data_IF_989524680296
#
_entry.id   IF_989524680296
#
_cell.length_a   1.000
_cell.length_b   1.000
_cell.length_c   1.000
_cell.angle_alpha   90.00
_cell.angle_beta   90.00
_cell.angle_gamma   90.00
#
_symmetry.space_group_name_H-M   'P 1'
#
loop_
_entity.id
_entity.type
_entity.pdbx_description
1 polymer ?
#
# COMPACT_ATOMS: atom_id res chain seq x y z
N UNK A 1 -6.48 40.09 3.92
CA UNK A 1 -6.87 40.89 2.45
C UNK A 1 -5.02 40.55 2.16
N UNK A 2 -4.83 40.19 0.94
CA UNK A 2 -3.66 40.87 0.31
C UNK A 2 -3.71 42.44 -0.34
N UNK A 3 -2.78 42.67 -0.03
CA UNK A 3 -2.40 44.33 0.09
C UNK A 3 -2.79 44.58 -1.67
N UNK A 4 -3.52 45.55 -1.87
CA UNK A 4 -3.57 46.11 -3.36
C UNK A 4 -2.16 47.05 -4.17
N UNK A 5 -1.91 47.68 -3.08
CA UNK A 5 -0.83 48.55 -3.22
C UNK A 5 0.39 48.30 -2.73
N UNK A 6 1.30 48.15 -3.75
CA UNK A 6 2.88 48.13 -3.00
C UNK A 6 3.49 49.90 -2.87
N UNK A 7 4.05 50.06 -2.10
CA UNK A 7 4.58 51.50 -1.38
C UNK A 7 6.22 50.84 -2.65
N UNK A 8 6.09 52.29 -3.65
CA UNK A 8 7.13 52.35 -4.61
C UNK A 8 8.53 53.64 -4.19
N UNK A 9 9.46 53.68 -4.04
CA UNK A 9 10.14 54.76 -3.99
C UNK A 9 9.93 55.58 -4.50
N UNK A 10 10.00 57.37 -4.14
CA UNK A 10 10.17 58.50 -5.61
C UNK A 10 11.41 58.24 -6.38
N UNK A 11 11.75 57.66 -6.32
CA UNK A 11 13.43 57.66 -6.73
C UNK A 11 13.18 56.45 -7.98
N UNK A 12 12.47 55.91 -7.71
CA UNK A 12 12.23 54.76 -8.78
C UNK A 12 11.76 54.56 -9.97
N UNK A 13 12.83 54.83 -10.82
CA UNK A 13 12.13 54.70 -12.34
C UNK A 13 11.99 53.20 -12.67
N UNK A 14 10.71 52.84 -13.41
CA UNK A 14 10.37 51.46 -13.84
C UNK A 14 10.71 50.79 -15.13
N UNK A 15 11.38 52.07 -16.27
CA UNK A 15 12.52 51.82 -16.93
C UNK A 15 14.01 51.50 -16.94
N UNK A 16 14.31 51.88 -15.69
CA UNK A 16 15.88 51.72 -15.01
C UNK A 16 15.77 50.70 -14.15
N UNK A 17 14.91 50.54 -13.33
CA UNK A 17 14.91 49.43 -12.36
C UNK A 17 14.99 47.89 -12.85
N UNK A 18 13.80 48.16 -13.39
CA UNK A 18 12.87 46.53 -13.94
C UNK A 18 11.67 46.40 -12.55
N UNK A 19 13.07 46.27 -11.34
CA UNK A 19 12.05 45.76 -10.69
C UNK A 19 12.20 46.25 -8.92
N UNK A 20 11.38 46.36 -8.16
CA UNK A 20 12.07 47.05 -6.58
C UNK A 20 12.92 46.10 -5.63
N UNK A 21 12.53 45.05 -6.70
CA UNK A 21 13.92 44.08 -5.68
C UNK A 21 15.13 44.19 -6.57
N UNK A 22 15.35 44.60 -8.15
CA UNK A 22 16.59 45.03 -8.49
C UNK A 22 17.36 46.53 -8.17
N UNK A 23 16.24 47.27 -8.08
CA UNK A 23 16.25 48.85 -7.03
C UNK A 23 17.03 48.35 -5.63
N UNK A 24 16.29 47.82 -4.77
CA UNK A 24 17.26 47.36 -3.82
C UNK A 24 18.21 46.39 -3.18
N UNK A 25 18.84 46.38 -4.87
CA UNK A 25 19.88 44.86 -5.17
C UNK A 25 19.41 43.90 -4.14
N UNK A 26 18.50 43.57 -4.26
CA UNK A 26 17.80 42.48 -3.62
C UNK A 26 17.46 41.28 -4.55
N UNK A 27 17.69 39.60 -4.41
CA UNK A 27 17.03 38.39 -5.51
C UNK A 27 16.32 38.21 -5.08
N UNK A 28 14.84 38.00 -6.29
CA UNK A 28 13.74 37.92 -5.71
C UNK A 28 13.59 36.63 -4.78
N UNK A 29 14.38 35.82 -4.68
CA UNK A 29 13.80 34.72 -4.02
C UNK A 29 14.87 34.55 -3.13
N UNK A 30 15.62 35.97 -2.50
CA UNK A 30 16.08 36.37 -1.23
C UNK A 30 17.47 35.28 -1.16
N UNK A 31 17.14 34.69 0.24
CA UNK A 31 18.74 34.07 1.22
C UNK A 31 18.47 32.71 -0.16
N UNK A 32 17.06 32.19 -0.25
CA UNK A 32 17.02 30.95 -1.61
C UNK A 32 17.84 30.42 -2.43
N UNK A 33 18.38 31.65 -2.66
CA UNK A 33 19.69 31.75 -4.06
C UNK A 33 20.61 32.55 -3.58
N UNK A 34 21.35 32.74 -2.49
CA UNK A 34 22.39 32.66 -1.86
C UNK A 34 24.01 31.63 -2.08
N UNK A 35 23.39 30.56 -3.29
CA UNK A 35 24.10 30.21 -4.04
C UNK A 35 23.78 29.65 -5.57
N UNK A 36 23.30 30.63 -6.18
CA UNK A 36 22.90 31.01 -7.30
C UNK A 36 23.75 30.97 -8.40
N UNK A 37 24.98 31.90 -7.53
CA UNK A 37 26.12 32.00 -8.85
C UNK A 37 26.76 30.40 -9.12
N UNK A 38 26.39 29.29 -8.19
CA UNK A 38 26.92 27.69 -8.36
C UNK A 38 25.96 27.12 -9.09
N UNK A 39 24.63 27.57 -9.47
CA UNK A 39 23.42 27.34 -9.90
C UNK A 39 22.97 26.09 -8.82
N UNK A 40 22.98 26.70 -7.89
CA UNK A 40 22.28 25.87 -6.41
C UNK A 40 21.22 26.59 -5.92
N UNK A 41 19.75 26.10 -5.78
CA UNK A 41 18.84 26.95 -5.59
C UNK A 41 18.49 26.08 -4.12
N UNK A 42 17.95 26.93 -2.98
CA UNK A 42 17.48 26.28 -1.86
C UNK A 42 16.03 26.32 -1.80
N UNK A 43 15.43 24.91 -2.01
CA UNK A 43 14.04 24.08 -1.71
C UNK A 43 13.31 23.27 -0.91
N UNK A 44 12.27 23.91 -0.45
CA UNK A 44 12.19 23.09 0.49
C UNK A 44 11.45 21.78 -0.33
N UNK A 45 12.30 20.34 0.43
CA UNK A 45 11.73 19.14 -0.64
C UNK A 45 11.17 17.93 0.11
N UNK A 46 9.63 17.48 -0.02
CA UNK A 46 9.46 16.53 0.65
C UNK A 46 10.24 15.40 0.36
N UNK A 47 10.00 14.13 1.22
CA UNK A 47 10.99 12.99 0.51
C UNK A 47 9.68 12.09 0.26
N UNK A 48 9.55 11.82 -1.22
CA UNK A 48 8.85 11.13 -1.89
C UNK A 48 8.64 9.65 -1.34
N UNK A 49 9.51 9.01 -1.05
CA UNK A 49 9.28 7.85 -0.15
C UNK A 49 10.29 7.57 1.13
N UNK A 50 10.22 6.17 1.79
CA UNK A 50 10.28 5.89 2.81
C UNK A 50 12.38 5.33 2.20
N UNK A 51 13.07 6.16 3.50
CA UNK A 51 14.65 5.79 3.44
C UNK A 51 15.43 5.52 4.57
N UNK A 52 16.33 4.56 3.97
CA UNK A 52 17.54 4.53 4.90
C UNK A 52 19.07 5.21 5.38
N UNK A 53 19.18 6.28 5.89
CA UNK A 53 20.27 7.01 5.98
C UNK A 53 21.56 5.93 6.23
N UNK A 54 22.47 6.44 5.24
CA UNK A 54 23.25 5.25 4.79
C UNK A 54 24.45 5.65 5.95
N UNK A 55 24.85 6.65 6.46
CA UNK A 55 25.78 6.80 7.53
C UNK A 55 24.93 6.86 9.20
N UNK A 56 24.33 7.21 9.46
CA UNK A 56 23.65 6.26 10.76
C UNK A 56 22.29 5.35 10.55
N UNK A 57 22.21 4.76 9.50
CA UNK A 57 21.32 3.57 9.41
C UNK A 57 20.00 3.84 10.15
N UNK A 58 19.44 5.19 10.30
CA UNK A 58 18.35 5.62 11.06
C UNK A 58 17.24 5.49 9.52
N UNK A 59 15.82 5.06 9.85
CA UNK A 59 14.56 5.94 9.44
C UNK A 59 14.57 7.03 8.73
N UNK A 60 14.18 7.17 7.81
CA UNK A 60 13.31 8.76 7.63
C UNK A 60 12.09 8.27 6.72
N UNK A 61 10.89 8.83 7.44
CA UNK A 61 10.07 8.91 6.88
C UNK A 61 9.31 9.70 5.34
N UNK A 62 8.51 8.75 4.47
CA UNK A 62 7.97 9.87 3.43
C UNK A 62 7.81 11.07 3.92
N UNK A 63 7.53 11.99 3.08
CA UNK A 63 7.34 13.27 3.55
C UNK A 63 7.81 13.98 4.71
N UNK A 64 8.71 13.36 5.02
CA UNK A 64 9.71 14.60 5.94
C UNK A 64 10.31 15.60 4.88
N UNK A 65 10.18 16.86 6.04
CA UNK A 65 10.64 17.85 4.70
C UNK A 65 11.60 18.63 5.22
N UNK A 66 12.93 18.66 4.05
CA UNK A 66 14.33 19.12 4.03
C UNK A 66 14.46 20.44 3.28
N UNK A 67 15.43 21.34 3.50
CA UNK A 67 15.80 22.21 3.00
C UNK A 67 17.34 21.70 2.31
N UNK A 68 16.55 21.40 0.99
CA UNK A 68 16.94 20.77 0.09
C UNK A 68 18.04 21.90 -1.23
N UNK A 69 18.99 21.19 -1.77
CA UNK A 69 20.13 22.09 -2.59
C UNK A 69 19.63 21.50 -3.91
N UNK A 70 18.57 22.23 -4.87
CA UNK A 70 18.22 21.73 -6.00
C UNK A 70 19.46 22.26 -7.20
N UNK A 71 20.05 21.13 -7.66
CA UNK A 71 21.32 21.47 -8.81
C UNK A 71 20.63 20.79 -10.09
N UNK A 72 20.50 21.49 -11.14
CA UNK A 72 20.38 20.91 -12.46
C UNK A 72 21.59 20.00 -13.04
N UNK A 73 21.73 18.34 -13.04
CA UNK A 73 23.07 17.56 -13.21
C UNK A 73 23.02 17.56 -14.68
N UNK A 74 21.64 17.39 -15.19
CA UNK A 74 21.77 16.57 -16.96
C UNK A 74 20.38 17.26 -17.16
N UNK A 75 19.86 16.31 -18.51
CA UNK A 75 18.87 16.43 -18.87
C UNK A 75 17.99 15.39 -20.00
N UNK A 76 16.64 14.73 -19.43
CA UNK A 76 16.72 13.46 -20.13
C UNK A 76 15.88 13.71 -21.53
N UNK A 77 16.11 14.06 -22.89
CA UNK A 77 16.05 14.32 -24.28
C UNK A 77 15.80 16.18 -23.46
N UNK A 78 14.27 16.59 -23.56
CA UNK A 78 14.13 17.90 -23.20
C UNK A 78 13.78 17.97 -21.64
N UNK A 79 13.40 17.16 -21.07
CA UNK A 79 13.63 17.16 -19.91
C UNK A 79 14.72 17.46 -18.45
N UNK A 80 14.68 17.96 -17.75
CA UNK A 80 15.91 18.88 -17.05
C UNK A 80 15.98 17.50 -15.77
N UNK A 81 17.11 17.05 -15.70
CA UNK A 81 17.20 16.03 -14.41
C UNK A 81 17.38 17.15 -13.34
N UNK A 82 16.72 17.15 -12.45
CA UNK A 82 17.18 17.83 -10.97
C UNK A 82 18.07 16.55 -9.92
N UNK A 83 18.87 17.14 -9.28
CA UNK A 83 19.80 16.71 -7.96
C UNK A 83 19.21 17.35 -6.96
N UNK A 84 18.85 16.43 -6.23
CA UNK A 84 18.38 17.30 -4.86
C UNK A 84 19.09 16.70 -3.23
N UNK A 85 20.17 17.75 -2.99
CA UNK A 85 21.35 17.07 -2.18
C UNK A 85 20.45 17.51 -0.24
N UNK A 86 20.33 16.56 0.19
CA UNK A 86 19.68 16.88 1.66
C UNK A 86 20.58 16.70 2.68
N UNK A 87 20.47 17.06 3.59
CA UNK A 87 21.41 16.99 5.13
C UNK A 87 20.37 16.11 6.13
N UNK A 88 20.96 14.67 6.71
CA UNK A 88 20.14 14.44 7.20
C UNK A 88 19.54 15.02 8.86
N UNK A 89 18.86 15.12 9.22
CA UNK A 89 18.01 15.36 10.16
C UNK A 89 18.32 14.83 11.87
N UNK A 90 18.80 13.52 11.41
CA UNK A 90 19.61 13.18 12.86
C UNK A 90 21.16 13.01 12.59
N UNK A 91 22.13 13.51 11.61
CA UNK A 91 23.27 13.17 11.39
C UNK A 91 23.90 13.93 10.67
N UNK A 92 25.12 14.51 10.46
CA UNK A 92 25.89 15.38 9.52
C UNK A 92 25.66 14.87 8.03
N UNK A 93 25.40 13.93 8.14
CA UNK A 93 25.62 13.02 6.52
C UNK A 93 24.75 13.42 5.78
N UNK A 94 25.08 13.82 4.22
CA UNK A 94 24.37 14.04 3.12
C UNK A 94 24.26 12.94 2.35
N UNK A 95 22.53 13.50 1.59
CA UNK A 95 22.21 12.05 0.97
C UNK A 95 21.79 12.64 -0.58
N UNK A 96 21.83 12.13 -1.63
CA UNK A 96 21.12 12.66 -2.87
C UNK A 96 20.68 12.24 -3.85
N UNK A 97 19.53 12.62 -3.97
CA UNK A 97 18.23 11.96 -4.73
C UNK A 97 18.34 12.48 -6.17
N UNK A 98 17.86 11.90 -7.37
CA UNK A 98 17.56 12.79 -8.52
C UNK A 98 16.26 12.35 -9.10
N UNK A 99 16.16 13.32 -9.89
CA UNK A 99 14.74 12.91 -11.08
C UNK A 99 15.50 11.87 -12.02
N UNK A 100 14.12 10.97 -11.87
CA UNK A 100 14.08 9.78 -12.78
C UNK A 100 13.16 10.19 -14.34
N UNK A 101 12.89 11.33 -15.23
CA UNK A 101 12.10 11.43 -16.47
C UNK A 101 11.70 10.04 -16.64
N UNK A 102 12.43 9.10 -17.16
CA UNK A 102 11.87 8.13 -17.56
C UNK A 102 11.29 6.95 -16.94
N UNK A 103 11.13 6.76 -15.73
CA UNK A 103 10.61 5.99 -14.93
C UNK A 103 9.23 7.01 -13.91
N UNK A 104 9.48 8.41 -14.76
CA UNK A 104 8.64 9.05 -13.62
C UNK A 104 8.88 9.24 -11.72
N UNK A 105 10.01 8.53 -11.65
CA UNK A 105 10.14 8.29 -9.95
C UNK A 105 11.77 8.96 -9.66
N UNK A 106 11.88 9.34 -8.65
CA UNK A 106 12.68 9.99 -7.69
C UNK A 106 13.64 8.46 -7.28
N UNK A 107 15.35 8.39 -7.72
CA UNK A 107 16.43 7.62 -7.35
C UNK A 107 17.28 8.39 -6.41
N UNK A 108 17.43 7.31 -5.60
CA UNK A 108 18.88 7.78 -4.30
C UNK A 108 20.15 7.42 -4.87
N UNK A 109 20.61 8.17 -5.10
CA UNK A 109 22.33 8.40 -6.12
C UNK A 109 23.18 8.01 -5.12
N UNK A 110 23.03 8.59 -4.02
CA UNK A 110 24.29 8.40 -2.94
C UNK A 110 23.82 9.05 -1.21
N UNK A 111 24.13 8.18 -0.38
CA UNK A 111 24.41 8.78 0.89
C UNK A 111 22.83 8.40 1.64
N UNK A 112 21.73 7.18 0.92
CA UNK A 112 21.27 6.69 1.61
C UNK A 112 20.48 5.46 0.81
N UNK A 113 19.82 4.79 1.25
CA UNK A 113 19.15 3.48 0.46
C UNK A 113 17.84 3.86 0.65
N UNK A 114 16.85 3.64 -0.69
CA UNK A 114 15.23 3.09 -0.52
C UNK A 114 14.71 2.16 0.02
N UNK A 115 13.84 2.76 1.21
CA UNK A 115 13.31 1.17 1.40
C UNK A 115 12.25 0.41 0.78
N UNK A 116 12.58 -0.83 0.71
CA UNK A 116 11.30 -1.58 -0.71
C UNK A 116 10.62 -1.87 0.06
N UNK A 117 9.61 -1.62 -0.67
CA UNK A 117 8.26 -1.85 -0.39
C UNK A 117 7.17 -2.92 -0.70
N UNK A 118 7.55 -2.99 -1.97
CA UNK A 118 7.37 -3.50 -2.98
C UNK A 118 8.10 -5.74 -2.39
N UNK A 119 6.83 -6.23 -1.88
CA UNK A 119 7.53 -7.79 -1.82
C UNK A 119 7.40 -8.48 -3.36
N UNK A 120 8.65 -8.53 -3.70
CA UNK A 120 8.43 -9.22 -4.92
C UNK A 120 8.52 -10.45 -4.17
N UNK A 121 7.67 -11.55 -4.08
CA UNK A 121 7.74 -13.09 -3.75
C UNK A 121 9.27 -14.36 -4.58
N UNK A 122 8.78 -13.45 -5.50
CA UNK A 122 9.98 -14.24 -6.74
C UNK A 122 11.68 -14.25 -6.48
N UNK A 123 12.39 -12.72 -5.66
CA UNK A 123 13.28 -12.58 -5.53
C UNK A 123 13.74 -13.14 -3.58
N UNK A 124 12.51 -13.22 -3.55
CA UNK A 124 12.79 -13.42 -1.54
C UNK A 124 12.74 -14.76 -1.18
N UNK A 125 12.59 -15.74 -2.36
CA UNK A 125 12.28 -17.42 -1.93
C UNK A 125 11.09 -17.72 -1.78
N UNK A 126 10.02 -17.10 -1.63
CA UNK A 126 8.48 -17.07 -1.43
C UNK A 126 7.85 -17.81 -3.12
N UNK A 127 7.45 -19.14 -2.80
CA UNK A 127 6.37 -19.34 -3.73
C UNK A 127 5.24 -18.30 -4.33
N UNK A 128 5.25 -17.87 -5.30
CA UNK A 128 4.23 -16.80 -5.43
C UNK A 128 3.09 -17.61 -4.95
N UNK A 129 2.09 -17.41 -4.77
CA UNK A 129 0.65 -18.42 -4.18
C UNK A 129 0.10 -18.37 -5.65
N UNK A 130 0.35 -17.66 -6.85
CA UNK A 130 0.04 -18.38 -8.32
C UNK A 130 1.39 -19.35 -8.52
N UNK A 131 0.77 -20.99 -8.16
CA UNK A 131 1.94 -22.15 -8.97
C UNK A 131 2.72 -21.72 -9.67
N UNK A 132 3.65 -21.46 -9.75
CA UNK A 132 4.92 -21.52 -10.39
C UNK A 132 5.48 -22.25 -11.32
N UNK A 133 4.33 -23.28 -10.88
CA UNK A 133 4.49 -24.86 -11.44
C UNK A 133 3.32 -24.58 -12.73
N UNK A 134 2.61 -23.76 -12.87
CA UNK A 134 2.14 -23.34 -14.50
C UNK A 134 2.84 -23.23 -15.46
N UNK A 135 2.76 -24.86 -15.76
CA UNK A 135 3.16 -25.15 -17.31
C UNK A 135 3.04 -23.77 -18.35
N UNK A 136 4.58 -23.42 -18.70
CA UNK A 136 4.79 -22.65 -19.90
C UNK A 136 3.39 -22.91 -20.49
N UNK A 137 2.67 -21.68 -20.64
CA UNK A 137 1.64 -21.25 -21.15
C UNK A 137 1.46 -22.04 -22.49
N UNK A 138 0.42 -22.90 -22.75
CA UNK A 138 0.12 -23.65 -23.77
C UNK A 138 0.77 -22.56 -24.90
N UNK A 139 1.73 -23.00 -26.27
CA UNK A 139 2.48 -22.41 -27.31
C UNK A 139 1.26 -21.73 -28.01
N UNK A 140 0.51 -22.09 -27.82
CA UNK A 140 -0.69 -22.20 -28.53
C UNK A 140 -1.40 -20.79 -27.90
N UNK A 141 -1.98 -19.23 -28.44
CA UNK A 141 -2.79 -18.58 -28.05
C UNK A 141 -4.33 -19.13 -27.70
N UNK A 142 -4.84 -20.06 -28.50
CA UNK A 142 -6.20 -20.62 -28.08
C UNK A 142 -6.41 -21.91 -27.09
N UNK A 143 -5.62 -22.57 -26.54
CA UNK A 143 -5.70 -23.11 -25.69
C UNK A 143 -5.93 -22.62 -24.38
N UNK A 144 -5.39 -21.16 -24.55
CA UNK A 144 -5.29 -20.31 -23.25
C UNK A 144 -6.70 -19.64 -23.04
N UNK A 145 -7.16 -19.17 -24.73
CA UNK A 145 -8.46 -18.83 -24.70
C UNK A 145 -9.52 -19.96 -24.29
N UNK A 146 -9.65 -21.10 -24.82
CA UNK A 146 -10.20 -21.98 -24.29
C UNK A 146 -10.01 -22.12 -22.82
N UNK A 147 -9.27 -22.43 -21.97
CA UNK A 147 -9.19 -22.31 -20.35
C UNK A 147 -9.72 -21.40 -19.82
N UNK A 148 -9.72 -20.29 -20.41
CA UNK A 148 -10.48 -19.10 -19.46
C UNK A 148 -12.02 -18.96 -19.73
N UNK A 149 -12.26 -19.41 -20.55
CA UNK A 149 -13.68 -19.72 -21.27
C UNK A 149 -14.01 -20.54 -20.58
N UNK A 150 -13.82 -21.84 -20.34
CA UNK A 150 -14.09 -23.18 -19.81
C UNK A 150 -13.83 -22.84 -18.39
N UNK A 151 -12.74 -22.10 -17.53
CA UNK A 151 -13.23 -21.19 -16.37
C UNK A 151 -14.51 -20.46 -15.76
N UNK A 152 -14.44 -19.37 -16.96
CA UNK A 152 -15.59 -18.42 -17.11
C UNK A 152 -16.90 -19.13 -17.14
N UNK A 153 -16.93 -20.18 -17.68
CA UNK A 153 -18.42 -21.42 -18.15
C UNK A 153 -18.76 -22.11 -17.07
N UNK A 154 -17.83 -22.33 -15.97
CA UNK A 154 -18.11 -23.02 -15.07
C UNK A 154 -18.40 -22.42 -14.07
N UNK A 155 -17.31 -21.33 -13.71
CA UNK A 155 -17.62 -19.93 -13.07
C UNK A 155 -19.61 -20.08 -13.18
N UNK A 156 -19.68 -19.88 -14.30
CA UNK A 156 -21.09 -19.17 -14.44
C UNK A 156 -22.35 -20.02 -14.29
N UNK A 157 -22.00 -20.86 -14.62
CA UNK A 157 -23.04 -22.52 -14.83
C UNK A 157 -23.05 -23.46 -13.66
N UNK A 158 -21.61 -23.69 -12.74
CA UNK A 158 -21.42 -24.19 -11.63
C UNK A 158 -21.91 -23.66 -10.44
N UNK A 159 -20.74 -22.98 -10.23
CA UNK A 159 -20.31 -21.73 -9.45
C UNK A 159 -21.63 -21.29 -8.89
N UNK A 160 -22.15 -20.17 -9.69
CA UNK A 160 -23.31 -19.19 -9.50
C UNK A 160 -24.54 -20.02 -8.98
N UNK A 161 -24.71 -20.87 -9.75
CA UNK A 161 -26.18 -21.19 -9.28
C UNK A 161 -26.06 -22.01 -7.79
N UNK A 162 -24.61 -22.85 -7.72
CA UNK A 162 -24.45 -23.61 -6.41
C UNK A 162 -24.51 -22.70 -5.21
N UNK A 163 -23.87 -21.21 -5.65
CA UNK A 163 -23.79 -20.39 -4.69
C UNK A 163 -25.49 -20.04 -4.23
N UNK A 164 -25.93 -19.70 -5.03
CA UNK A 164 -27.80 -19.10 -4.88
C UNK A 164 -28.19 -20.44 -4.18
N UNK A 165 -28.24 -21.44 -4.67
CA UNK A 165 -28.89 -22.48 -4.26
C UNK A 165 -28.47 -22.71 -2.53
N UNK A 166 -27.43 -22.19 -2.29
CA UNK A 166 -26.67 -22.25 -0.85
C UNK A 166 -27.03 -20.82 0.15
N UNK A 167 -27.50 -20.05 -0.67
CA UNK A 167 -27.87 -18.50 -0.22
C UNK A 167 -29.28 -18.94 0.28
N UNK A 168 -30.61 -19.57 -0.59
CA UNK A 168 -31.48 -19.79 -0.61
C UNK A 168 -31.77 -20.56 0.43
N UNK A 169 -31.00 -21.99 0.69
CA UNK A 169 -31.26 -22.83 1.91
C UNK A 169 -31.09 -21.98 3.27
N UNK A 170 -29.66 -20.73 2.98
CA UNK A 170 -29.50 -19.93 4.25
C UNK A 170 -30.32 -19.28 4.39
N UNK A 171 -31.19 -18.54 3.53
CA UNK A 171 -32.44 -17.53 3.97
C UNK A 171 -33.43 -18.37 4.15
N UNK A 172 -33.74 -19.60 3.72
CA UNK A 172 -34.70 -20.02 4.47
C UNK A 172 -34.73 -20.69 5.44
N UNK A 173 -33.68 -20.58 6.25
CA UNK A 173 -33.30 -21.06 8.00
C UNK A 173 -33.31 -19.68 8.43
N UNK A 174 -33.14 -18.94 8.01
CA UNK A 174 -32.81 -17.32 8.54
C UNK A 174 -33.89 -16.08 8.84
N UNK A 175 -35.02 -16.75 7.64
CA UNK A 175 -36.15 -15.85 7.89
C UNK A 175 -37.31 -16.01 9.08
N UNK A 176 -37.38 -17.57 9.93
CA UNK A 176 -37.62 -17.69 11.31
C UNK A 176 -37.00 -18.63 12.20
N UNK A 177 -35.74 -17.71 12.89
CA UNK A 177 -34.57 -19.03 13.72
C UNK A 177 -35.18 -19.46 15.03
N UNK A 178 -36.58 -18.64 15.58
CA UNK A 178 -37.29 -19.27 16.53
C UNK A 178 -38.13 -20.56 16.62
N UNK A 179 -38.92 -20.42 15.24
CA UNK A 179 -39.65 -21.40 15.08
C UNK A 179 -38.61 -22.97 14.93
N UNK A 180 -37.61 -22.71 14.56
CA UNK A 180 -36.72 -23.80 13.93
C UNK A 180 -35.91 -24.10 15.23
N UNK A 181 -35.16 -22.95 15.47
CA UNK A 181 -34.71 -23.75 17.18
C UNK A 181 -35.77 -24.31 18.17
N UNK A 182 -37.01 -23.92 18.04
CA UNK A 182 -37.94 -24.85 18.87
C UNK A 182 -38.29 -26.03 18.77
N UNK A 183 -38.36 -26.12 17.20
CA UNK A 183 -38.72 -27.54 16.88
C UNK A 183 -37.55 -28.71 17.33
N UNK A 184 -35.95 -28.02 16.95
CA UNK A 184 -34.87 -28.63 17.33
C UNK A 184 -34.61 -28.59 18.65
N UNK A 185 -34.58 -27.72 19.51
CA UNK A 185 -34.93 -28.30 20.69
C UNK A 185 -36.09 -29.52 21.84
N UNK A 186 -37.43 -29.10 20.96
CA UNK A 186 -37.98 -30.50 21.17
C UNK A 186 -37.70 -31.78 20.79
N UNK A 187 -37.46 -31.89 19.62
CA UNK A 187 -36.43 -33.03 19.31
C UNK A 187 -35.36 -33.84 20.22
N UNK A 188 -34.69 -32.57 20.94
CA UNK A 188 -33.28 -33.23 21.67
C UNK A 188 -34.09 -33.50 22.63
N UNK A 189 -35.06 -33.28 23.16
CA UNK A 189 -35.70 -33.50 24.65
C UNK A 189 -36.03 -34.93 24.43
N UNK A 190 -37.02 -34.83 23.21
CA UNK A 190 -37.24 -36.84 23.02
C UNK A 190 -35.98 -37.59 22.85
N UNK A 191 -35.47 -37.03 22.34
CA UNK A 191 -34.14 -38.53 21.90
C UNK A 191 -33.52 -38.06 23.33
N UNK A 192 -32.76 -36.70 24.15
CA UNK A 192 -32.69 -36.87 25.49
C UNK A 192 -33.27 -38.12 26.37
N UNK A 193 -34.60 -38.08 26.21
CA UNK A 193 -35.61 -38.70 27.26
C UNK A 193 -35.41 -40.50 26.94
N UNK A 194 -34.97 -40.52 25.59
CA UNK A 194 -34.57 -41.86 25.03
C UNK A 194 -33.58 -42.30 25.26
N UNK A 195 -32.54 -41.76 25.43
CA UNK A 195 -31.09 -41.96 25.93
C UNK A 195 -31.17 -42.05 27.32
N UNK A 196 -31.59 -41.06 28.54
CA UNK A 196 -31.99 -41.41 29.71
C UNK A 196 -32.48 -43.06 30.24
N UNK A 197 -33.38 -43.24 29.20
CA UNK A 197 -34.32 -44.47 29.70
C UNK A 197 -33.24 -45.77 29.27
N UNK A 198 -32.91 -45.24 27.91
CA UNK A 198 -32.00 -46.86 27.67
C UNK A 198 -30.41 -46.17 28.68
N UNK A 199 -29.87 -45.61 28.87
CA UNK A 199 -29.17 -45.31 30.15
C UNK A 199 -29.57 -45.92 31.58
N UNK A 200 -30.75 -45.67 31.85
CA UNK A 200 -30.88 -46.55 33.36
C UNK A 200 -30.92 -47.98 32.94
N UNK A 201 -31.98 -48.50 32.26
CA UNK A 201 -32.21 -49.98 31.25
C UNK A 201 -30.16 -50.21 31.84
N UNK A 202 -29.68 -49.81 31.24
CA UNK A 202 -27.97 -50.43 30.89
C UNK A 202 -27.44 -50.11 32.11
N UNK A 203 -27.41 -49.56 32.97
CA UNK A 203 -27.46 -49.11 34.58
C UNK A 203 -27.84 -50.23 35.44
N UNK A 204 -29.40 -50.80 34.98
CA UNK A 204 -29.81 -51.86 35.96
C UNK A 204 -29.48 -53.72 35.28
N UNK A 205 -28.94 -53.11 34.38
CA UNK A 205 -28.61 -54.62 34.05
C UNK A 205 -26.80 -54.55 34.39
N UNK A 206 -26.27 -53.68 34.13
CA UNK A 206 -24.86 -53.33 34.50
C UNK A 206 -24.38 -53.82 36.56
N UNK A 207 -25.57 -52.86 37.23
CA UNK A 207 -25.90 -53.55 38.28
C UNK A 207 -26.33 -55.24 39.01
N UNK A 208 -27.54 -55.65 37.65
CA UNK A 208 -27.41 -57.19 37.63
C UNK A 208 -26.12 -58.40 37.55
N UNK A 209 -25.25 -58.08 36.92
CA UNK A 209 -24.62 -58.81 36.30
C UNK A 209 -22.84 -58.03 36.63
N UNK A 210 -22.98 -57.24 37.64
CA UNK A 210 -21.79 -56.39 38.44
C UNK A 210 -20.63 -56.34 37.53
N UNK A 211 -20.85 -55.24 36.25
CA UNK A 211 -20.27 -54.77 35.73
C UNK A 211 -19.59 -53.72 36.26
N UNK A 212 -18.19 -53.47 35.84
CA UNK A 212 -17.70 -52.08 36.67
C UNK A 212 -18.11 -50.87 35.47
N UNK A 213 -18.23 -49.78 36.24
CA UNK A 213 -17.95 -48.34 35.82
C UNK A 213 -17.41 -47.88 35.37
N UNK A 214 -16.97 -47.62 33.89
CA UNK A 214 -16.09 -46.85 33.32
C UNK A 214 -16.98 -45.17 32.77
#
# INVERSE_FOLDING_TARGET
MQGFNKYYPPDYDPDKHTSLNAYRGKHALGDRARKLDKGILITRFELPFNIWCGTCNNHIGMGVRYNAEKKKVGAYYSTPIYSFRCKCHLCDGWFEIQTDPKNTRYVVVSGARQKDEDWDPEENGGFAIHDTEGKAGPADPLAALEKTTDAQNHATKVQIPRLEALQGVSDHYGNDPYALSSLVRKRFRVEKKIEAQKRAEDDTLKGKYGLPED
#
